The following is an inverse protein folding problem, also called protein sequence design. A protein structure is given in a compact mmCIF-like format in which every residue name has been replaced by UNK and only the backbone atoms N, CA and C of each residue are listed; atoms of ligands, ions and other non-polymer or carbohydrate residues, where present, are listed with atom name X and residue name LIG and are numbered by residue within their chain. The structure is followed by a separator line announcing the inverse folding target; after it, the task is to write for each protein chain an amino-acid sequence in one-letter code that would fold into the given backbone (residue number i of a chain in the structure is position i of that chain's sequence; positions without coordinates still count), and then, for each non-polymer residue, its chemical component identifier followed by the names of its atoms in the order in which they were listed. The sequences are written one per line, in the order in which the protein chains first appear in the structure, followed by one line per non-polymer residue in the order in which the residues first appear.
data_IF_111524228413
#
_entry.id   IF_111524228413
#
_cell.length_a   1.000
_cell.length_b   1.000
_cell.length_c   1.000
_cell.angle_alpha   90.00
_cell.angle_beta   90.00
_cell.angle_gamma   90.00
#
_symmetry.space_group_name_H-M   'P 1'
#
loop_
_entity.id
_entity.type
_entity.pdbx_description
1 polymer ?
#
# COMPACT_ATOMS: atom_id res chain seq x y z
N UNK A 1 14.43 -30.60 27.65
CA UNK A 1 13.78 -29.72 27.48
C UNK A 1 14.10 -30.41 25.86
N UNK A 2 13.17 -31.13 24.90
CA UNK A 2 13.37 -31.24 23.46
C UNK A 2 13.03 -30.19 22.76
N UNK A 3 14.89 -29.40 22.30
CA UNK A 3 14.15 -28.54 21.38
C UNK A 3 13.29 -28.94 19.78
N UNK A 4 12.28 -28.19 19.88
CA UNK A 4 11.39 -28.21 18.36
C UNK A 4 11.93 -28.28 16.87
N UNK A 5 12.02 -29.09 15.97
CA UNK A 5 12.54 -28.85 14.83
C UNK A 5 11.89 -28.16 13.82
N UNK A 6 12.53 -27.76 13.02
CA UNK A 6 12.47 -26.75 11.77
C UNK A 6 11.55 -26.99 10.69
N UNK A 7 10.68 -27.51 11.22
CA UNK A 7 9.55 -27.66 10.09
C UNK A 7 8.54 -28.71 11.14
N UNK A 8 7.84 -27.09 10.99
CA UNK A 8 6.17 -26.97 10.72
C UNK A 8 5.47 -25.12 11.35
N UNK A 9 6.34 -24.84 10.70
CA UNK A 9 5.71 -23.21 10.79
C UNK A 9 4.44 -22.77 10.23
N UNK A 10 3.78 -23.67 8.96
CA UNK A 10 2.38 -23.47 8.56
C UNK A 10 1.33 -23.13 9.71
N UNK A 11 0.35 -22.42 9.31
CA UNK A 11 -0.70 -21.56 9.82
C UNK A 11 -0.91 -21.80 11.42
N UNK A 12 -0.29 -20.58 12.14
CA UNK A 12 -0.21 -20.49 13.63
C UNK A 12 -1.09 -19.21 13.52
N UNK A 13 -1.99 -18.41 14.39
CA UNK A 13 -2.20 -17.36 14.42
C UNK A 13 -0.92 -16.38 14.78
N UNK A 14 0.51 -16.92 15.39
CA UNK A 14 1.49 -16.12 15.57
C UNK A 14 2.36 -15.98 14.30
N UNK A 15 2.24 -16.28 13.14
CA UNK A 15 2.89 -16.21 12.19
C UNK A 15 2.16 -14.98 11.19
N UNK A 16 0.55 -14.81 11.43
CA UNK A 16 -0.32 -13.56 10.92
C UNK A 16 0.76 -12.30 11.75
N UNK A 17 0.52 -12.48 12.90
CA UNK A 17 0.65 -11.59 13.91
C UNK A 17 2.60 -11.04 13.57
N UNK A 18 3.02 -11.99 13.86
CA UNK A 18 4.24 -11.76 12.96
C UNK A 18 5.05 -10.87 12.01
N UNK A 19 4.06 -11.40 10.65
CA UNK A 19 3.82 -10.93 9.52
C UNK A 19 3.51 -9.58 9.68
N UNK A 20 2.31 -8.93 10.67
CA UNK A 20 2.03 -7.78 10.82
C UNK A 20 3.09 -6.38 11.26
N UNK A 21 3.90 -7.06 12.34
CA UNK A 21 4.78 -6.37 13.33
C UNK A 21 6.10 -5.87 12.60
N UNK A 22 6.42 -7.53 11.84
CA UNK A 22 7.35 -6.92 10.99
C UNK A 22 7.33 -6.03 9.60
N UNK A 23 6.24 -6.19 9.19
CA UNK A 23 5.95 -4.91 8.22
C UNK A 23 5.93 -3.36 9.25
N UNK A 24 4.75 -3.09 10.05
CA UNK A 24 5.20 -2.26 11.04
C UNK A 24 6.60 -1.58 11.03
N UNK A 25 7.46 -2.51 11.65
CA UNK A 25 8.73 -2.39 11.59
C UNK A 25 9.30 -1.68 10.26
N UNK A 26 9.04 -2.63 9.55
CA UNK A 26 10.19 -1.80 7.93
C UNK A 26 9.13 -0.49 7.70
N UNK A 27 8.01 0.12 7.43
CA UNK A 27 7.64 1.18 7.63
C UNK A 27 8.04 2.18 8.62
N UNK A 28 7.91 1.85 9.75
CA UNK A 28 8.87 2.83 11.22
C UNK A 28 10.17 3.02 10.70
N UNK A 29 11.41 2.39 10.07
CA UNK A 29 12.40 2.20 9.55
C UNK A 29 12.14 3.09 8.16
N UNK A 30 11.35 3.24 7.58
CA UNK A 30 11.18 4.00 6.55
C UNK A 30 10.91 5.68 6.89
N UNK A 31 10.23 5.62 7.71
CA UNK A 31 10.03 6.83 8.50
C UNK A 31 8.59 7.14 8.50
N UNK A 32 7.71 5.69 7.57
CA UNK A 32 6.59 6.20 7.70
C UNK A 32 5.24 5.54 8.71
N UNK A 33 4.32 6.10 8.96
CA UNK A 33 2.88 5.85 9.49
C UNK A 33 2.85 4.85 9.06
N UNK A 34 2.56 3.71 10.14
CA UNK A 34 1.91 2.18 9.89
C UNK A 34 1.05 2.53 10.82
N UNK A 35 -0.55 2.02 10.39
CA UNK A 35 -1.82 2.02 11.38
C UNK A 35 -2.53 0.78 11.11
N UNK A 36 -2.36 -0.20 12.13
CA UNK A 36 -2.70 -1.42 12.18
C UNK A 36 -4.38 -1.04 12.19
N UNK A 37 -5.02 -1.87 11.74
CA UNK A 37 -6.56 -2.50 12.04
C UNK A 37 -6.88 -3.34 12.87
N UNK A 38 -7.30 -3.15 14.09
CA UNK A 38 -7.91 -4.53 15.10
C UNK A 38 -9.51 -5.25 14.82
N UNK A 39 -9.90 -4.44 13.60
CA UNK A 39 -11.34 -4.86 13.36
C UNK A 39 -10.93 -5.40 12.00
N UNK A 40 -11.56 -6.95 12.26
CA UNK A 40 -10.66 -7.92 11.12
C UNK A 40 -12.03 -7.95 10.06
N UNK A 41 -12.92 -7.32 10.06
CA UNK A 41 -14.27 -7.85 9.44
C UNK A 41 -14.23 -7.87 7.64
N UNK A 42 -13.14 -6.44 6.91
CA UNK A 42 -13.23 -6.21 5.41
C UNK A 42 -12.54 -6.79 4.62
N UNK A 43 -10.98 -7.49 5.41
CA UNK A 43 -9.90 -7.45 4.83
C UNK A 43 -8.75 -6.25 4.01
N UNK A 44 -8.87 -5.50 5.45
CA UNK A 44 -7.31 -4.51 5.84
C UNK A 44 -7.28 -4.34 6.81
N UNK A 45 -5.98 -4.86 6.94
CA UNK A 45 -4.98 -5.30 7.90
C UNK A 45 -4.45 -4.05 8.73
N UNK A 46 -3.98 -3.39 7.92
CA UNK A 46 -3.56 -1.85 7.89
C UNK A 46 -3.63 -0.60 7.20
N UNK A 47 -3.30 0.37 7.13
CA UNK A 47 -2.94 1.37 6.30
C UNK A 47 -1.43 2.02 7.02
N UNK A 48 -1.17 3.12 5.60
CA UNK A 48 0.20 3.61 5.74
C UNK A 48 0.23 4.93 5.07
N UNK A 49 0.88 5.69 5.70
CA UNK A 49 0.96 6.71 5.57
C UNK A 49 2.03 7.35 4.42
N UNK A 50 2.29 7.62 3.65
CA UNK A 50 3.08 8.25 2.64
C UNK A 50 4.09 9.36 3.61
N UNK A 51 5.29 9.66 3.58
CA UNK A 51 5.99 10.51 4.51
C UNK A 51 6.86 10.97 2.88
N UNK A 52 6.89 12.35 3.05
CA UNK A 52 7.84 12.97 2.10
C UNK A 52 8.32 14.00 2.71
N UNK A 53 9.87 14.11 2.81
CA UNK A 53 10.50 15.54 3.48
C UNK A 53 10.60 15.60 5.02
N UNK A 54 10.58 14.36 5.69
CA UNK A 54 9.66 14.34 6.72
C UNK A 54 8.31 14.79 6.84
N UNK A 55 7.45 15.01 6.21
CA UNK A 55 6.17 15.61 6.42
C UNK A 55 5.37 14.63 5.89
N UNK A 56 4.24 14.31 7.02
CA UNK A 56 3.25 13.74 6.48
C UNK A 56 2.23 14.04 5.07
N UNK A 57 2.10 13.39 4.26
CA UNK A 57 1.47 13.57 2.67
C UNK A 57 -0.22 14.01 2.73
N UNK A 58 -0.51 13.05 4.08
CA UNK A 58 -1.99 12.64 3.84
C UNK A 58 -2.39 11.78 2.96
N UNK A 59 -1.72 11.22 2.35
CA UNK A 59 -1.54 9.88 1.51
C UNK A 59 -1.67 8.46 2.31
N UNK A 60 -3.07 8.01 2.02
CA UNK A 60 -3.04 6.82 2.75
C UNK A 60 -3.26 5.47 2.17
N UNK A 61 -1.90 4.31 1.96
CA UNK A 61 -2.41 3.20 1.03
C UNK A 61 -2.80 2.23 1.95
N UNK A 62 -4.00 1.91 1.59
CA UNK A 62 -4.37 0.52 2.53
C UNK A 62 -4.00 -1.12 2.27
N UNK A 63 -3.33 -1.72 3.15
CA UNK A 63 -2.27 -3.17 3.02
C UNK A 63 -3.54 -4.13 3.42
N UNK A 64 -3.63 -5.36 2.29
CA UNK A 64 -3.81 -6.39 3.48
C UNK A 64 -2.49 -7.30 3.32
N UNK A 65 -2.61 -7.79 4.71
CA UNK A 65 -1.35 -8.82 4.66
C UNK A 65 -1.60 -10.24 4.95
N UNK A 66 -0.83 -11.05 4.25
CA UNK A 66 -1.15 -12.36 4.13
C UNK A 66 0.60 -13.08 4.57
N UNK A 67 0.53 -13.88 5.63
CA UNK A 67 1.51 -14.15 6.02
C UNK A 67 1.48 -15.87 6.36
N UNK A 68 2.99 -16.58 5.68
CA UNK A 68 2.98 -18.22 5.53
C UNK A 68 3.66 -18.25 4.62
N UNK A 69 3.88 -20.03 4.53
CA UNK A 69 4.57 -20.37 3.24
C UNK A 69 3.70 -21.17 2.38
N UNK A 70 2.36 -21.15 3.25
CA UNK A 70 1.64 -21.60 1.69
C UNK A 70 1.10 -20.61 0.95
N UNK A 71 0.90 -19.80 1.23
CA UNK A 71 0.71 -18.80 0.65
C UNK A 71 1.82 -18.55 -1.77
N UNK A 72 3.19 -19.45 -0.95
CA UNK A 72 4.11 -19.49 -1.58
C UNK A 72 4.13 -20.98 -2.30
N UNK A 73 2.81 -21.87 -2.25
CA UNK A 73 2.98 -22.70 -2.49
C UNK A 73 3.29 -22.98 -4.19
N UNK A 74 2.29 -22.28 -4.67
CA UNK A 74 2.63 -21.72 -6.76
C UNK A 74 2.87 -20.68 -6.44
N UNK A 75 4.57 -21.20 -6.64
CA UNK A 75 5.65 -20.42 -7.41
C UNK A 75 6.70 -20.38 -8.18
N UNK A 76 6.90 -19.65 -8.63
CA UNK A 76 8.17 -20.24 -9.74
C UNK A 76 9.54 -19.31 -9.62
N UNK A 77 10.69 -19.13 -10.27
CA UNK A 77 11.64 -18.58 -9.99
C UNK A 77 11.10 -17.02 -10.13
N UNK A 78 10.05 -16.74 -10.84
CA UNK A 78 10.22 -15.56 -10.98
C UNK A 78 8.80 -14.48 -10.41
N UNK A 79 8.07 -15.46 -9.89
CA UNK A 79 6.71 -15.28 -9.71
C UNK A 79 6.19 -15.90 -8.55
N UNK A 80 4.90 -15.27 -7.77
CA UNK A 80 4.28 -16.11 -7.04
C UNK A 80 2.35 -16.04 -7.64
N UNK A 81 1.80 -16.68 -7.89
CA UNK A 81 0.79 -17.03 -7.84
C UNK A 81 -0.44 -16.23 -6.34
N UNK A 82 -0.78 -15.65 -6.31
CA UNK A 82 -1.90 -15.50 -5.21
C UNK A 82 -3.21 -16.15 -5.68
N UNK A 83 -4.39 -16.69 -4.90
CA UNK A 83 -5.27 -17.00 -5.10
C UNK A 83 -6.49 -16.60 -3.78
N UNK A 84 -6.70 -15.16 -4.08
CA UNK A 84 -8.44 -14.31 -3.04
C UNK A 84 -8.95 -14.66 -3.32
N UNK A 85 -10.26 -14.86 -2.18
CA UNK A 85 -11.68 -14.95 -2.37
C UNK A 85 -12.18 -13.84 -3.27
N UNK A 86 -12.99 -13.96 -4.29
CA UNK A 86 -14.08 -13.29 -4.91
C UNK A 86 -14.60 -11.75 -4.24
N UNK A 87 -15.00 -12.01 -2.91
CA UNK A 87 -15.46 -10.82 -2.18
C UNK A 87 -14.41 -10.14 -1.48
N UNK A 88 -12.88 -10.65 -1.78
CA UNK A 88 -11.99 -9.96 -1.38
C UNK A 88 -11.27 -8.80 -2.44
N UNK A 89 -11.98 -9.17 -3.87
CA UNK A 89 -11.23 -8.74 -4.65
C UNK A 89 -12.57 -7.45 -5.32
N UNK A 90 -14.07 -8.18 -4.93
CA UNK A 90 -14.80 -6.95 -5.57
C UNK A 90 -14.78 -5.72 -4.13
N UNK A 91 -14.15 -6.03 -2.55
CA UNK A 91 -14.13 -5.16 -1.48
C UNK A 91 -12.80 -4.06 -1.98
N UNK A 92 -11.43 -4.49 -2.37
CA UNK A 92 -10.66 -4.01 -2.50
C UNK A 92 -10.60 -3.48 -3.78
N UNK A 93 -11.59 -3.35 -4.80
CA UNK A 93 -11.68 -2.80 -6.20
C UNK A 93 -12.50 -1.92 -5.63
N UNK A 94 -13.28 -1.26 -5.37
CA UNK A 94 -14.22 -0.24 -4.50
C UNK A 94 -13.31 0.29 -3.03
N UNK A 95 -12.45 0.15 -2.77
CA UNK A 95 -11.90 0.62 -1.45
C UNK A 95 -11.11 2.08 -1.90
N UNK A 96 -11.67 3.38 -1.03
CA UNK A 96 -11.01 4.59 -1.07
C UNK A 96 -9.76 4.95 -1.26
N UNK A 97 -9.55 4.13 -0.96
CA UNK A 97 -7.66 4.20 -1.05
C UNK A 97 -7.01 3.31 -1.52
N UNK A 98 -6.06 3.39 -2.14
CA UNK A 98 -5.34 2.55 -3.31
C UNK A 98 -4.78 1.45 -2.20
N UNK A 99 -5.29 0.00 -2.86
CA UNK A 99 -4.54 -0.70 -1.78
C UNK A 99 -3.86 -1.47 -2.60
N UNK A 100 -2.69 -2.35 -1.52
CA UNK A 100 -1.74 -3.04 -2.21
C UNK A 100 -2.02 -4.82 -1.17
N UNK A 101 -1.50 -5.75 -1.37
CA UNK A 101 -1.26 -6.87 -1.02
C UNK A 101 0.23 -7.06 -0.24
N UNK A 102 0.40 -7.67 0.48
CA UNK A 102 1.58 -7.62 0.98
C UNK A 102 1.88 -8.90 1.40
N UNK A 103 2.93 -10.09 0.46
CA UNK A 103 2.63 -11.39 1.14
C UNK A 103 4.27 -11.73 2.03
N UNK A 104 4.38 -12.01 3.29
CA UNK A 104 5.08 -12.52 4.06
C UNK A 104 5.86 -13.61 4.23
N UNK A 105 6.65 -13.92 3.59
CA UNK A 105 7.19 -14.97 3.32
C UNK A 105 8.37 -15.41 4.83
N UNK A 106 7.77 -16.28 5.81
CA UNK A 106 8.49 -16.27 7.17
C UNK A 106 9.92 -17.34 6.35
N UNK A 107 10.16 -17.74 5.49
CA UNK A 107 11.48 -18.44 5.67
C UNK A 107 12.55 -17.72 5.16
N UNK A 108 12.29 -16.69 4.45
CA UNK A 108 12.97 -15.82 3.12
C UNK A 108 13.36 -14.84 3.84
N UNK A 109 12.32 -14.84 5.18
CA UNK A 109 12.02 -13.05 5.90
C UNK A 109 11.89 -11.96 4.70
N UNK A 110 10.82 -12.21 4.09
CA UNK A 110 10.74 -10.88 3.03
C UNK A 110 9.37 -10.80 2.71
N UNK A 111 9.39 -9.53 2.35
CA UNK A 111 7.51 -9.32 1.78
C UNK A 111 7.27 -9.14 0.35
N UNK A 112 6.74 -9.31 -0.20
CA UNK A 112 6.29 -9.33 -1.76
C UNK A 112 4.77 -8.56 -1.50
N UNK A 113 4.80 -7.59 -2.44
CA UNK A 113 4.13 -6.77 -2.66
C UNK A 113 3.36 -6.74 -4.25
N UNK A 114 2.42 -6.21 -4.69
CA UNK A 114 1.47 -5.55 -5.40
C UNK A 114 0.30 -5.00 -5.39
N UNK A 115 0.02 -3.93 -6.17
CA UNK A 115 -0.69 -2.97 -6.08
C UNK A 115 -2.27 -3.55 -6.80
N UNK A 116 -3.15 -3.91 -6.14
CA UNK A 116 -4.50 -4.40 -6.53
C UNK A 116 -5.09 -3.05 -7.74
N UNK A 117 -5.51 -3.32 -8.67
CA UNK A 117 -5.70 -3.17 -9.84
C UNK A 117 -6.22 -4.02 -11.02
N UNK A 118 -7.42 -3.69 -11.43
CA UNK A 118 -8.61 -4.26 -12.01
C UNK A 118 -7.57 -5.05 -13.19
N UNK A 119 -6.59 -4.68 -14.14
CA UNK A 119 -5.67 -5.15 -15.23
C UNK A 119 -4.89 -6.19 -14.80
N UNK A 120 -4.68 -6.01 -13.13
CA UNK A 120 -3.54 -6.96 -12.30
C UNK A 120 -4.13 -8.30 -11.72
N UNK A 121 -5.70 -8.24 -12.01
CA UNK A 121 -6.37 -9.68 -11.44
C UNK A 121 -6.73 -10.38 -12.92
N UNK A 122 -6.87 -11.37 -12.86
CA UNK A 122 -6.66 -12.47 -13.64
C UNK A 122 -8.27 -13.49 -13.31
N UNK A 123 -9.24 -12.99 -14.41
CA UNK A 123 -10.48 -13.78 -13.71
C UNK A 123 -10.16 -14.75 -14.35
N UNK A 124 -10.46 -16.25 -13.91
CA UNK A 124 -10.58 -17.64 -14.74
C UNK A 124 -12.00 -18.19 -14.40
N UNK A 125 -12.26 -19.26 -15.12
CA UNK A 125 -13.43 -20.06 -15.11
C UNK A 125 -14.02 -20.04 -13.82
N UNK A 126 -12.98 -20.39 -12.38
CA UNK A 126 -13.60 -20.59 -11.06
C UNK A 126 -12.93 -20.12 -10.06
N UNK A 127 -11.96 -19.13 -10.45
CA UNK A 127 -11.21 -18.35 -9.52
C UNK A 127 -10.79 -16.71 -10.14
N UNK A 128 -10.44 -16.16 -9.14
CA UNK A 128 -9.32 -15.14 -9.19
C UNK A 128 -8.01 -15.35 -9.09
N UNK A 129 -6.97 -14.70 -9.81
CA UNK A 129 -5.40 -14.99 -9.61
C UNK A 129 -4.83 -13.44 -9.66
N UNK A 130 -3.73 -13.41 -8.77
CA UNK A 130 -2.84 -12.20 -9.24
C UNK A 130 -1.72 -12.69 -8.83
N UNK A 131 -0.80 -12.46 -10.02
CA UNK A 131 0.61 -12.65 -10.16
C UNK A 131 1.90 -11.77 -9.50
N UNK A 132 2.26 -12.07 -8.63
CA UNK A 132 2.72 -10.87 -8.19
C UNK A 132 4.67 -11.17 -8.46
N UNK A 133 5.40 -10.48 -8.89
CA UNK A 133 6.43 -10.46 -9.05
C UNK A 133 7.47 -10.70 -7.94
N UNK A 134 8.57 -12.16 -7.76
CA UNK A 134 9.77 -11.90 -7.07
C UNK A 134 10.99 -11.03 -6.77
N UNK A 135 10.45 -9.95 -7.91
CA UNK A 135 11.27 -8.95 -7.88
C UNK A 135 10.22 -7.23 -7.16
N UNK A 136 9.26 -7.60 -7.03
CA UNK A 136 8.66 -6.62 -5.76
C UNK A 136 8.93 -6.88 -4.92
N UNK A 137 10.17 -6.92 -3.79
CA UNK A 137 10.70 -7.19 -2.43
C UNK A 137 10.02 -5.72 -1.77
N UNK A 138 9.52 -5.45 -0.92
CA UNK A 138 9.57 -4.18 -0.02
C UNK A 138 10.52 -4.29 0.90
N UNK A 139 11.32 -3.17 1.31
CA UNK A 139 12.31 -2.98 2.22
C UNK A 139 12.13 -1.58 2.41
N UNK A 140 12.75 -1.14 3.75
CA UNK A 140 12.68 0.18 4.05
C UNK A 140 13.29 1.18 2.94
N UNK A 141 14.31 0.35 2.24
CA UNK A 141 14.81 1.98 0.97
C UNK A 141 14.06 2.53 0.27
N UNK A 142 13.23 1.13 -0.09
CA UNK A 142 12.17 1.04 -1.44
C UNK A 142 10.90 0.84 -1.34
N UNK A 143 10.13 1.26 0.23
CA UNK A 143 8.82 2.24 0.33
C UNK A 143 8.82 3.20 -0.60
N UNK A 144 9.25 4.26 -0.81
CA UNK A 144 9.12 5.32 -1.85
C UNK A 144 8.38 5.31 -3.15
N UNK A 145 9.00 3.65 -3.80
CA UNK A 145 8.01 3.55 -5.01
C UNK A 145 6.68 3.19 -4.70
N UNK A 146 5.95 2.73 -3.39
CA UNK A 146 4.29 3.18 -3.08
C UNK A 146 3.70 4.31 -3.22
N UNK A 147 4.38 5.64 -3.46
CA UNK A 147 3.42 6.45 -3.66
C UNK A 147 3.47 6.74 -5.29
N UNK A 148 3.96 5.52 -5.93
CA UNK A 148 3.40 5.54 -7.45
C UNK A 148 2.19 4.97 -7.59
N UNK A 149 1.68 4.41 -6.73
CA UNK A 149 0.59 3.61 -6.35
C UNK A 149 -0.87 4.64 -6.79
N UNK A 150 -0.86 5.79 -6.07
CA UNK A 150 -1.98 7.04 -6.79
C UNK A 150 -1.99 7.16 -7.92
N UNK A 151 -0.37 6.96 -8.64
CA UNK A 151 -0.24 7.90 -10.28
C UNK A 151 -0.88 6.19 -11.12
N UNK A 152 -1.65 5.20 -10.41
CA UNK A 152 -1.83 3.88 -11.20
C UNK A 152 -3.01 3.97 -11.57
N UNK A 153 -3.91 4.88 -11.00
CA UNK A 153 -4.97 5.10 -11.72
C UNK A 153 -5.25 6.66 -11.70
N UNK A 154 -4.72 7.34 -13.09
CA UNK A 154 -4.15 8.53 -13.48
C UNK A 154 -5.60 9.03 -13.18
N UNK A 155 -6.83 9.15 -13.57
CA UNK A 155 -8.27 9.78 -14.02
C UNK A 155 -8.77 9.66 -12.49
N UNK A 156 -8.67 8.93 -11.63
CA UNK A 156 -9.19 9.40 -10.14
C UNK A 156 -8.31 10.35 -9.45
N UNK A 157 -7.00 10.26 -9.38
CA UNK A 157 -5.91 10.84 -8.73
C UNK A 157 -5.91 12.35 -9.24
N UNK A 158 -6.00 12.43 -10.26
CA UNK A 158 -6.19 13.78 -11.29
C UNK A 158 -7.51 14.50 -10.21
N UNK A 159 -8.84 13.72 -10.67
CA UNK A 159 -10.13 14.18 -10.14
C UNK A 159 -9.89 14.06 -8.85
N UNK A 160 -9.27 13.30 -7.86
CA UNK A 160 -9.19 14.07 -6.46
C UNK A 160 -8.51 15.16 -6.52
N UNK A 161 -6.73 15.11 -6.75
CA UNK A 161 -6.48 16.47 -6.84
C UNK A 161 -7.32 17.68 -6.70
N UNK A 162 -7.72 17.38 -8.45
CA UNK A 162 -8.57 19.22 -8.86
C UNK A 162 -9.66 19.58 -7.72
N UNK A 163 -10.38 18.53 -7.04
CA UNK A 163 -11.21 18.56 -5.80
C UNK A 163 -10.70 19.25 -4.73
N UNK A 164 -9.82 18.59 -4.72
CA UNK A 164 -8.61 19.22 -2.89
C UNK A 164 -8.27 21.23 -3.92
N UNK A 165 -8.28 21.28 -5.37
CA UNK A 165 -7.87 23.04 -5.94
C UNK A 165 -9.28 23.28 -6.26
N UNK A 166 -10.60 22.79 -5.68
CA UNK A 166 -11.71 23.39 -6.27
C UNK A 166 -11.87 24.62 -5.96
N UNK A 167 -11.36 24.91 -4.58
CA UNK A 167 -11.73 26.45 -3.98
C UNK A 167 -10.47 27.87 -4.19
N UNK A 168 -9.94 27.21 -4.69
CA UNK A 168 -8.68 28.07 -5.27
C UNK A 168 -9.40 28.52 -6.59
N UNK A 169 -9.65 27.62 -7.26
CA UNK A 169 -10.09 27.41 -8.54
C UNK A 169 -11.33 28.82 -8.72
N UNK A 170 -12.58 28.30 -7.56
CA UNK A 170 -13.18 29.35 -7.63
C UNK A 170 -12.96 30.40 -7.72
N UNK A 171 -11.86 31.35 -6.90
CA UNK A 171 -11.19 32.11 -6.34
C UNK A 171 -10.63 32.73 -7.85
N UNK A 172 -9.83 32.32 -8.43
CA UNK A 172 -9.42 32.67 -9.53
C UNK A 172 -10.67 32.81 -10.48
N UNK A 173 -11.67 32.05 -10.67
CA UNK A 173 -12.95 32.49 -11.69
C UNK A 173 -13.26 33.67 -11.32
N UNK A 174 -14.03 34.16 -10.14
CA UNK A 174 -14.05 35.42 -9.73
C UNK A 174 -13.25 36.11 -9.80
N UNK A 175 -12.32 36.42 -10.03
CA UNK A 175 -11.18 37.41 -10.83
C UNK A 175 -10.58 37.93 -9.36
N UNK A 176 -10.04 36.97 -8.43
CA UNK A 176 -9.30 36.90 -7.22
C UNK A 176 -8.07 36.61 -7.44
N UNK A 177 -6.75 37.65 -6.65
CA UNK A 177 -5.57 37.19 -7.68
C UNK A 177 -5.13 35.79 -6.11
N UNK A 178 -5.17 35.04 -6.70
CA UNK A 178 -4.52 33.39 -6.18
C UNK A 178 -3.24 33.81 -6.37
N UNK A 179 -2.18 33.66 -5.58
CA UNK A 179 -0.75 33.75 -5.64
C UNK A 179 -0.06 32.52 -4.71
N UNK A 180 0.92 31.82 -5.74
CA UNK A 180 1.02 30.44 -5.49
C UNK A 180 2.87 31.21 -4.82
N UNK A 181 3.55 31.17 -3.86
CA UNK A 181 4.72 31.29 -3.28
C UNK A 181 5.50 30.05 -3.35
N UNK A 182 6.67 29.78 -4.39
CA UNK A 182 7.80 29.00 -4.07
C UNK A 182 8.65 29.49 -3.68
N UNK A 183 8.98 28.89 -2.17
CA UNK A 183 10.40 29.23 -2.01
C UNK A 183 11.64 28.22 -1.93
N UNK A 184 12.70 29.23 -2.94
CA UNK A 184 13.56 28.62 -4.02
C UNK A 184 14.95 27.95 -2.82
N UNK A 185 15.05 28.40 -1.80
CA UNK A 185 15.50 28.13 -0.73
C UNK A 185 15.32 27.00 0.15
N UNK A 186 14.52 25.84 0.39
CA UNK A 186 14.41 25.09 0.71
C UNK A 186 13.59 23.70 0.31
N UNK A 187 13.97 22.73 -0.38
CA UNK A 187 13.45 21.93 -1.21
C UNK A 187 12.52 20.95 -0.34
N UNK A 188 11.94 21.12 0.67
CA UNK A 188 10.80 20.89 1.86
C UNK A 188 9.87 21.78 1.71
N UNK A 189 9.75 23.01 1.66
CA UNK A 189 8.47 23.95 1.88
C UNK A 189 7.39 23.69 0.47
N UNK A 190 6.29 23.69 1.47
CA UNK A 190 4.98 23.41 0.69
C UNK A 190 4.88 24.81 0.03
N UNK A 191 3.69 24.05 -0.87
CA UNK A 191 3.59 25.77 -2.03
C UNK A 191 2.62 26.16 -0.87
N UNK A 192 2.55 27.68 -0.84
CA UNK A 192 1.59 28.55 -0.17
C UNK A 192 0.52 29.13 -1.19
N UNK A 193 -0.27 29.05 -0.56
CA UNK A 193 -1.43 29.91 -1.62
C UNK A 193 -2.16 30.84 -0.59
N UNK A 194 -2.27 31.64 -0.96
CA UNK A 194 -2.82 33.29 0.04
C UNK A 194 -3.72 34.04 -1.05
N UNK A 195 -4.71 34.14 -0.40
CA UNK A 195 -5.84 35.34 -0.92
C UNK A 195 -6.60 36.18 -0.30
N UNK A 196 -5.76 37.66 -0.53
CA UNK A 196 -6.81 38.86 0.51
C UNK A 196 -8.22 38.55 0.69
#
# INVERSE_FOLDING_TARGET
MRFAQKGDIDEYPATDRVGVSKLETLFAESGWFFREQFVKDCGIDAQVEVVKDNEPTGQLIAIQIKSGKSYFSESDDKTITYRPDTKHIEYWLRYDLPVIIVLFNPVEDKFYWVPILKDAIEKTSKAYKIVISKANVLTPKNCTLLKNVYKLDVPTYRLKRLLLDLEWMKLVATGECVYAEFDMMDPNVKTRFSSF
#
